data_IF_600374594332
#
_entry.id   IF_600374594332
#
_cell.length_a   1.000
_cell.length_b   1.000
_cell.length_c   1.000
_cell.angle_alpha   90.00
_cell.angle_beta   90.00
_cell.angle_gamma   90.00
#
_symmetry.space_group_name_H-M   'P 1'
#
loop_
_entity.id
_entity.type
_entity.pdbx_description
1 polymer ?
#
# COMPACT_ATOMS: atom_id res chain seq x y z
N UNK A 1 6.96 5.16 -1.98
CA UNK A 1 6.84 4.25 -3.11
C UNK A 1 5.58 4.40 -3.74
N UNK A 2 4.42 4.44 -3.17
CA UNK A 2 2.75 4.99 -3.62
C UNK A 2 3.02 5.34 -4.64
N UNK A 3 3.17 7.24 -4.28
CA UNK A 3 3.10 7.75 -5.31
C UNK A 3 4.14 7.77 -7.01
N UNK A 4 5.16 7.35 -6.52
CA UNK A 4 6.20 7.10 -7.42
C UNK A 4 5.58 5.60 -8.40
N UNK A 5 4.63 4.70 -7.96
CA UNK A 5 4.30 3.56 -8.77
C UNK A 5 3.21 4.55 -9.75
N UNK A 6 2.14 4.98 -8.82
CA UNK A 6 0.97 5.84 -9.91
C UNK A 6 1.39 6.87 -10.53
N UNK A 7 2.84 7.73 -10.36
CA UNK A 7 3.04 8.08 -10.84
C UNK A 7 3.87 7.94 -12.30
N UNK A 8 3.77 6.49 -12.78
CA UNK A 8 5.23 6.08 -13.72
C UNK A 8 4.63 6.61 -15.06
N UNK A 9 5.51 6.61 -15.62
CA UNK A 9 5.49 7.09 -17.42
C UNK A 9 4.78 6.09 -18.13
N UNK A 10 5.58 4.77 -17.83
CA UNK A 10 4.98 3.59 -18.82
C UNK A 10 5.45 2.09 -17.42
N UNK A 11 4.53 1.10 -17.70
CA UNK A 11 4.50 -0.01 -17.75
C UNK A 11 5.87 -0.57 -16.59
N UNK A 12 6.92 -0.45 -17.98
CA UNK A 12 8.34 -0.60 -16.86
C UNK A 12 9.06 -0.14 -15.90
N UNK A 13 8.81 1.10 -16.23
CA UNK A 13 8.81 2.13 -14.87
C UNK A 13 8.25 1.31 -13.84
N UNK A 14 6.50 1.33 -13.94
CA UNK A 14 5.74 1.08 -12.86
C UNK A 14 6.34 -0.03 -12.00
N UNK A 15 6.45 -1.22 -13.17
CA UNK A 15 6.91 -2.37 -13.09
C UNK A 15 8.17 -2.01 -11.83
N UNK A 16 9.66 -2.13 -12.29
CA UNK A 16 10.75 -1.71 -11.49
C UNK A 16 10.27 -0.86 -10.17
N UNK A 17 9.66 0.46 -9.86
CA UNK A 17 9.25 0.76 -8.83
C UNK A 17 8.40 -0.43 -7.96
N UNK A 18 7.98 -0.97 -8.61
CA UNK A 18 6.84 -2.09 -7.87
C UNK A 18 7.95 -3.06 -7.04
N UNK A 19 8.93 -3.55 -7.73
CA UNK A 19 9.69 -4.47 -7.31
C UNK A 19 10.83 -3.51 -5.81
N UNK A 20 10.84 -2.34 -6.20
CA UNK A 20 11.41 -1.38 -5.23
C UNK A 20 10.80 -1.49 -3.63
N UNK A 21 9.45 -1.13 -4.03
CA UNK A 21 8.50 -0.74 -3.10
C UNK A 21 8.15 -2.48 -2.47
N UNK A 22 8.08 -3.19 -2.95
CA UNK A 22 8.36 -4.42 -2.13
C UNK A 22 9.53 -5.15 -1.43
N UNK A 23 10.99 -4.84 -2.00
CA UNK A 23 11.63 -4.44 -0.69
C UNK A 23 11.49 -4.41 0.87
N UNK A 24 10.40 -3.55 0.92
CA UNK A 24 10.17 -2.71 2.33
C UNK A 24 9.21 -4.11 2.93
N UNK A 25 9.02 -4.68 2.58
CA UNK A 25 7.64 -5.81 2.76
C UNK A 25 8.73 -7.09 3.28
N UNK A 26 8.15 -7.36 4.40
CA UNK A 26 8.15 -9.06 4.79
C UNK A 26 8.07 -10.26 3.63
N UNK A 27 6.65 -9.64 2.73
CA UNK A 27 6.44 -10.53 1.96
C UNK A 27 5.52 -9.69 1.25
N UNK A 28 5.14 -10.59 -0.69
CA UNK A 28 4.12 -9.73 -1.45
C UNK A 28 2.57 -9.48 -0.58
N UNK A 29 2.69 -10.40 0.40
CA UNK A 29 1.36 -11.30 0.44
C UNK A 29 1.28 -9.84 2.61
N UNK A 30 2.08 -9.16 2.29
CA UNK A 30 1.67 -7.96 3.39
C UNK A 30 0.55 -7.09 3.07
N UNK A 31 -0.26 -7.25 4.49
CA UNK A 31 -1.62 -6.13 4.44
C UNK A 31 -1.56 -5.03 4.41
N UNK A 32 -2.50 -4.94 3.19
CA UNK A 32 -2.73 -3.65 3.04
C UNK A 32 -4.66 -2.87 3.58
N UNK A 33 -4.71 -2.69 4.78
CA UNK A 33 -6.02 -2.08 4.89
C UNK A 33 -6.37 -1.31 4.78
N UNK A 34 -7.88 -0.50 4.25
CA UNK A 34 -8.29 1.02 3.45
C UNK A 34 -9.32 1.20 4.49
N UNK A 35 -9.19 2.11 5.36
CA UNK A 35 -10.77 2.52 6.50
C UNK A 35 -10.52 3.40 5.92
N UNK A 36 -12.37 3.02 5.75
CA UNK A 36 -13.21 3.90 5.39
C UNK A 36 -14.06 4.82 6.28
N UNK A 37 -14.18 4.47 7.17
CA UNK A 37 -14.44 5.30 8.71
C UNK A 37 -14.11 4.81 9.94
N UNK A 38 -14.12 5.60 10.72
CA UNK A 38 -13.24 5.94 12.01
C UNK A 38 -14.50 6.49 12.67
N UNK A 39 -14.81 5.76 14.17
CA UNK A 39 -15.59 6.09 14.66
C UNK A 39 -15.08 5.61 16.58
N UNK A 40 -15.55 6.48 17.44
CA UNK A 40 -15.05 5.97 18.76
C UNK A 40 -13.77 4.91 18.74
N UNK A 41 -12.34 5.59 18.37
CA UNK A 41 -11.59 4.72 18.30
C UNK A 41 -11.73 3.08 17.37
N UNK A 42 -12.64 2.96 16.88
CA UNK A 42 -12.61 1.97 16.13
C UNK A 42 -12.56 2.60 14.28
N UNK A 43 -12.18 1.35 13.68
CA UNK A 43 -11.37 1.84 12.32
C UNK A 43 -12.20 0.68 11.94
N UNK A 44 -13.10 0.81 10.45
CA UNK A 44 -14.19 -0.05 9.80
C UNK A 44 -12.92 0.24 8.44
N UNK A 45 -12.81 -1.44 7.81
CA UNK A 45 -11.76 -1.23 6.63
C UNK A 45 -12.27 -1.34 5.57
N UNK A 46 -12.63 -1.36 4.19
CA UNK A 46 -12.54 -2.00 2.65
C UNK A 46 -12.13 -3.39 3.25
N UNK A 47 -12.50 -4.07 2.08
CA UNK A 47 -12.10 -5.36 2.01
C UNK A 47 -10.71 -5.66 1.50
N UNK A 48 -9.84 -6.63 2.79
CA UNK A 48 -8.50 -6.64 2.89
C UNK A 48 -7.89 -7.02 1.42
N UNK A 49 -6.86 -6.25 1.20
CA UNK A 49 -5.72 -7.09 -0.40
C UNK A 49 -4.48 -7.10 0.24
N UNK A 50 -3.27 -6.99 -0.58
CA UNK A 50 -1.89 -7.60 -0.67
C UNK A 50 -1.29 -6.45 -0.97
N UNK A 51 -0.19 -6.21 -0.40
CA UNK A 51 0.84 -5.10 -0.95
C UNK A 51 0.96 -4.89 -2.28
N UNK A 52 1.27 -6.54 -2.48
CA UNK A 52 1.39 -6.49 -4.52
C UNK A 52 0.39 -6.02 -5.92
N UNK A 53 -1.11 -6.98 -4.82
CA UNK A 53 -2.39 -6.08 -5.21
C UNK A 53 -2.80 -4.71 -5.65
N UNK A 54 -2.14 -4.21 -4.13
CA UNK A 54 -2.42 -3.00 -4.02
C UNK A 54 -1.61 -2.04 -4.90
N UNK A 55 0.08 -2.40 -5.24
CA UNK A 55 1.04 -1.58 -5.90
C UNK A 55 0.42 -1.85 -7.63
N UNK A 56 0.06 -2.95 -8.00
CA UNK A 56 -0.33 -3.25 -9.39
C UNK A 56 -1.61 -2.26 -9.49
N UNK A 57 -2.58 -2.54 -8.43
CA UNK A 57 -4.35 -1.32 -8.92
C UNK A 57 -3.50 -0.10 -8.99
N UNK A 58 -2.59 0.44 -8.65
CA UNK A 58 -2.14 1.82 -8.38
C UNK A 58 -1.73 2.25 -9.81
N UNK A 59 -0.41 1.02 -10.02
CA UNK A 59 -0.16 1.62 -11.56
C UNK A 59 -1.45 1.52 -12.70
N UNK A 60 -2.17 0.71 -12.34
CA UNK A 60 -3.36 0.73 -13.24
C UNK A 60 -4.10 2.13 -13.48
N UNK A 61 -4.24 2.87 -11.86
CA UNK A 61 -5.53 3.95 -11.87
C UNK A 61 -4.41 5.06 -12.02
N UNK A 62 -2.82 4.95 -12.06
CA UNK A 62 -2.45 5.71 -12.15
C UNK A 62 -2.57 6.78 -10.45
N UNK A 63 -3.27 7.13 -9.52
CA UNK A 63 -3.38 7.64 -9.31
C UNK A 63 -3.51 6.82 -7.25
N UNK A 64 -2.56 8.11 -6.83
CA UNK A 64 -3.09 7.74 -5.46
C UNK A 64 -3.38 8.95 -4.29
N UNK A 65 -4.29 8.80 -3.77
CA UNK A 65 -4.73 9.70 -2.57
C UNK A 65 -5.03 9.46 -1.51
N UNK A 66 -4.51 8.38 -0.90
CA UNK A 66 -4.50 8.12 0.32
C UNK A 66 -3.27 8.51 1.20
N UNK A 67 -3.63 8.69 2.58
CA UNK A 67 -2.31 8.79 3.73
C UNK A 67 -2.19 7.33 4.49
N UNK A 68 -0.94 7.31 4.31
CA UNK A 68 -0.33 6.25 5.74
C UNK A 68 -0.80 6.77 7.36
N UNK A 69 -1.77 5.86 7.62
CA UNK A 69 -2.53 6.00 9.27
C UNK A 69 -1.21 4.90 10.42
N UNK A 70 -1.17 3.96 9.84
CA UNK A 70 -0.26 2.57 10.48
C UNK A 70 0.45 1.96 9.77
N UNK A 71 1.57 1.72 10.21
CA UNK A 71 2.53 0.62 9.93
C UNK A 71 2.98 -0.53 10.75
N UNK A 72 2.97 -1.51 10.93
CA UNK A 72 3.22 -2.99 11.74
C UNK A 72 4.48 -3.11 10.85
N UNK A 73 5.62 -3.63 12.05
CA UNK A 73 6.67 -3.96 11.09
C UNK A 73 6.62 -5.58 12.19
N UNK A 74 7.73 -6.08 11.00
CA UNK A 74 8.26 -7.58 11.99
C UNK A 74 9.61 -7.34 12.63
N UNK A 75 10.47 -8.47 13.15
CA UNK A 75 11.49 -8.47 14.24
C UNK A 75 12.57 -7.78 13.12
N UNK A 76 12.55 -7.92 11.65
CA UNK A 76 13.91 -7.28 10.87
C UNK A 76 13.57 -6.17 10.43
N UNK A 77 12.24 -5.26 11.16
CA UNK A 77 11.95 -4.29 10.33
C UNK A 77 11.22 -4.18 9.47
N UNK A 78 10.72 -5.19 8.33
CA UNK A 78 10.51 -5.17 7.14
C UNK A 78 8.68 -4.79 7.50
N UNK A 79 7.49 -4.42 6.81
CA UNK A 79 6.37 -4.13 6.80
C UNK A 79 5.63 -5.63 6.48
N UNK A 80 4.67 -5.76 7.81
CA UNK A 80 3.76 -7.00 7.76
C UNK A 80 2.56 -6.57 6.95
N UNK A 81 2.31 -5.31 7.32
CA UNK A 81 0.35 -4.71 7.45
C UNK A 81 1.29 -3.13 7.08
N UNK A 82 0.06 -2.15 6.56
CA UNK A 82 -0.42 -0.98 6.04
C UNK A 82 -1.70 -1.10 6.31
N UNK A 83 -1.90 0.44 7.12
CA UNK A 83 -3.25 1.12 7.08
C UNK A 83 -2.73 2.41 6.62
N UNK A 84 -4.45 2.63 5.28
CA UNK A 84 -4.48 3.56 4.50
C UNK A 84 -5.79 4.43 4.82
N UNK A 85 -5.61 5.22 4.97
CA UNK A 85 -7.14 6.26 5.20
C UNK A 85 -7.15 7.39 3.56
N UNK A 86 -8.47 7.71 3.03
CA UNK A 86 -8.32 8.69 2.45
C UNK A 86 -7.85 10.21 3.29
N UNK A 87 -6.81 10.89 2.32
CA UNK A 87 -5.79 11.86 2.11
C UNK A 87 -7.34 13.14 2.38
#
# INVERSE_FOLDING_TARGET
HFKAVAGAENFAIANDRIEKALTLFASEDALVLIIISQADGFNDYDRPTTIKKYLEYLMDQKKYDKRIENVVYDANGKITEIELIKK
#
